data_IF_123000353886
#
_entry.id   IF_123000353886
#
_cell.length_a   1.000
_cell.length_b   1.000
_cell.length_c   1.000
_cell.angle_alpha   90.00
_cell.angle_beta   90.00
_cell.angle_gamma   90.00
#
_symmetry.space_group_name_H-M   'P 1'
#
loop_
_entity.id
_entity.type
_entity.pdbx_description
1 polymer ?
#
# COMPACT_ATOMS: atom_id res chain seq x y z
N UNK A 1 12.99 14.44 10.39
CA UNK A 1 13.23 13.09 9.88
C UNK A 1 12.01 12.51 9.71
N UNK A 2 11.46 12.43 7.91
CA UNK A 2 10.16 11.49 8.18
C UNK A 2 10.75 9.87 8.16
N UNK A 3 9.93 9.46 8.81
CA UNK A 3 9.75 7.88 9.29
C UNK A 3 9.26 7.17 7.98
N UNK A 4 10.02 6.43 7.38
CA UNK A 4 9.66 6.01 5.65
C UNK A 4 9.27 3.59 6.21
N UNK A 5 8.14 3.92 5.86
CA UNK A 5 7.59 2.30 6.07
C UNK A 5 7.82 1.82 4.56
N UNK A 6 8.78 0.73 4.73
CA UNK A 6 8.53 -0.69 3.79
C UNK A 6 7.90 -1.79 3.74
N UNK A 7 6.84 -1.83 2.55
CA UNK A 7 6.21 -2.93 2.49
C UNK A 7 6.60 -4.38 1.61
N UNK A 8 6.57 -5.52 1.84
CA UNK A 8 6.92 -6.34 1.46
C UNK A 8 6.14 -7.31 1.41
N UNK A 9 5.33 -7.13 1.98
CA UNK A 9 4.01 -7.92 2.36
C UNK A 9 2.69 -7.51 1.40
N UNK A 10 1.95 -8.56 2.03
CA UNK A 10 0.06 -8.42 1.44
C UNK A 10 -0.36 -7.36 2.06
N UNK A 11 0.15 -5.78 1.50
CA UNK A 11 -0.84 -4.57 2.35
C UNK A 11 -1.57 -4.19 1.27
N UNK A 12 -2.35 -3.10 1.94
CA UNK A 12 -3.16 -1.85 0.96
C UNK A 12 -2.32 -1.53 -0.12
N UNK A 13 -1.02 -1.06 1.07
CA UNK A 13 0.10 -0.29 -0.06
C UNK A 13 0.80 -0.80 -0.82
N UNK A 14 0.96 -1.87 -0.80
CA UNK A 14 1.33 -3.19 -2.00
C UNK A 14 0.39 -3.47 -3.10
N UNK A 15 -1.36 -2.99 -2.80
CA UNK A 15 -2.09 -3.14 -3.52
C UNK A 15 -2.27 -2.38 -4.83
N UNK A 16 -2.84 -2.58 -5.78
CA UNK A 16 -3.10 -1.83 -7.35
C UNK A 16 -4.05 -0.68 -6.60
N UNK A 17 -4.85 -1.39 -5.77
CA UNK A 17 -6.28 -0.50 -5.89
C UNK A 17 -6.21 0.28 -4.87
N UNK A 18 -4.62 0.75 -4.07
CA UNK A 18 -4.72 1.83 -3.84
C UNK A 18 -4.66 3.03 -4.26
N UNK A 19 -5.15 4.20 -3.42
CA UNK A 19 -5.25 5.37 -4.03
C UNK A 19 -4.32 6.55 -2.76
N UNK A 20 -3.76 6.00 -1.57
CA UNK A 20 -2.99 6.74 -1.20
C UNK A 20 -1.29 7.27 -1.35
N UNK A 21 -0.90 7.92 -0.94
CA UNK A 21 0.12 8.03 -1.07
C UNK A 21 1.66 6.88 -1.41
N UNK A 22 2.22 6.45 -2.20
CA UNK A 22 2.98 5.23 -2.06
C UNK A 22 3.95 5.75 -2.99
N UNK A 23 5.32 5.07 -2.84
CA UNK A 23 6.57 5.17 -3.75
C UNK A 23 7.16 3.82 -3.97
N UNK A 24 7.70 3.32 -5.43
CA UNK A 24 8.43 2.04 -5.04
C UNK A 24 9.72 2.35 -5.11
N UNK A 25 10.80 1.39 -4.53
CA UNK A 25 12.31 1.47 -4.40
C UNK A 25 12.89 1.14 -6.13
N UNK A 26 14.20 1.35 -6.56
CA UNK A 26 14.74 1.36 -7.37
C UNK A 26 14.65 0.01 -8.16
N UNK A 27 14.35 -1.58 -7.16
CA UNK A 27 14.38 -2.70 -7.81
C UNK A 27 12.89 -3.21 -7.82
N UNK A 28 12.08 -2.29 -7.96
CA UNK A 28 10.18 -2.38 -8.05
C UNK A 28 10.07 -3.28 -6.75
N UNK A 29 10.87 -3.91 -5.95
CA UNK A 29 10.77 -4.68 -5.02
C UNK A 29 9.47 -4.28 -3.67
N UNK A 30 9.64 -3.36 -3.12
CA UNK A 30 8.85 -2.99 -1.99
C UNK A 30 8.30 -1.37 -2.35
N UNK A 31 7.01 -1.59 -1.51
CA UNK A 31 6.47 0.21 -1.55
C UNK A 31 6.91 0.82 -0.40
N UNK A 32 7.28 1.90 -0.63
CA UNK A 32 7.26 3.17 0.62
C UNK A 32 6.15 4.08 0.74
N UNK A 33 6.19 4.14 2.15
CA UNK A 33 4.70 5.35 2.08
C UNK A 33 5.57 5.98 3.73
N UNK A 34 4.83 7.08 3.92
CA UNK A 34 4.96 7.94 4.89
C UNK A 34 4.29 7.63 6.02
N UNK A 35 5.41 7.47 7.23
CA UNK A 35 4.27 6.68 8.58
C UNK A 35 2.64 7.39 8.78
N UNK A 36 2.35 6.13 9.23
CA UNK A 36 0.25 7.19 9.05
C UNK A 36 -0.40 7.84 8.35
N UNK A 37 0.57 7.08 6.80
CA UNK A 37 0.10 7.53 5.58
C UNK A 37 -1.55 6.68 5.28
N UNK A 38 -2.72 7.32 5.16
CA UNK A 38 -3.76 6.78 5.11
C UNK A 38 -4.46 7.51 3.62
N UNK A 39 -4.97 5.85 3.05
CA UNK A 39 -5.97 6.00 1.86
C UNK A 39 -7.21 5.34 1.67
N UNK A 40 -7.38 5.65 0.55
CA UNK A 40 -8.68 4.50 0.20
C UNK A 40 -8.02 2.93 -0.48
N UNK A 41 -8.54 2.46 0.13
CA UNK A 41 -8.44 0.81 -0.47
C UNK A 41 -9.04 0.46 -1.18
N UNK A 42 -9.24 -0.06 -2.41
CA UNK A 42 -10.71 -0.99 -3.00
C UNK A 42 -10.90 -2.04 -3.02
N UNK A 43 -10.52 -2.79 -2.22
CA UNK A 43 -10.22 -4.15 -2.21
C UNK A 43 -10.20 -4.23 -0.96
N UNK A 44 -11.48 -5.37 -0.26
CA UNK A 44 -11.56 -6.32 0.72
C UNK A 44 -12.61 -5.53 1.58
N UNK A 45 -12.40 -6.06 3.25
CA UNK A 45 -13.18 -5.51 4.32
C UNK A 45 -13.33 -4.16 4.14
N UNK A 46 -12.53 -3.19 4.10
CA UNK A 46 -12.16 -2.02 4.03
C UNK A 46 -12.81 -0.90 2.86
N UNK A 47 -13.36 -1.95 1.91
CA UNK A 47 -14.03 -1.10 0.31
C UNK A 47 -14.24 0.46 0.84
N UNK A 48 -13.52 1.03 -0.09
CA UNK A 48 -14.10 2.40 -0.12
C UNK A 48 -13.44 2.75 0.86
N UNK A 49 -13.57 3.01 2.32
CA UNK A 49 -12.84 3.32 3.59
C UNK A 49 -11.64 3.75 3.44
N UNK A 50 -11.10 4.87 4.05
CA UNK A 50 -9.86 5.25 4.71
C UNK A 50 -9.14 4.75 5.63
N UNK A 51 -7.69 3.90 4.96
CA UNK A 51 -7.24 2.56 5.71
C UNK A 51 -5.93 3.06 5.83
N UNK A 52 -5.06 2.42 6.44
CA UNK A 52 -3.72 2.73 6.79
C UNK A 52 -3.00 2.18 5.57
N UNK A 53 -1.61 2.46 5.24
CA UNK A 53 -0.91 1.77 4.48
C UNK A 53 -0.72 0.07 4.53
N UNK A 54 -0.39 -0.19 5.69
CA UNK A 54 -0.08 -1.55 6.42
C UNK A 54 -1.71 -2.42 6.93
N UNK A 55 -2.98 -1.80 6.29
CA UNK A 55 -3.96 -2.57 6.30
C UNK A 55 -3.58 -3.68 5.26
N UNK A 56 -4.69 -4.63 5.77
CA UNK A 56 -4.87 -5.88 4.92
C UNK A 56 -6.00 -5.70 3.99
N UNK A 57 -5.50 -6.23 2.48
CA UNK A 57 -6.20 -6.08 1.55
C UNK A 57 -6.77 -7.43 1.50
N UNK A 58 -8.10 -8.08 1.61
CA UNK A 58 -8.92 -9.00 1.41
C UNK A 58 -9.09 -9.31 -0.13
N UNK A 59 -9.02 -8.33 -1.46
CA UNK A 59 -9.19 -8.70 -2.57
C UNK A 59 -7.36 -8.10 -2.92
N UNK A 60 -6.39 -8.81 -2.00
CA UNK A 60 -5.25 -8.28 -2.83
C UNK A 60 -4.62 -8.56 -4.33
N UNK A 61 -4.65 -7.46 -4.88
CA UNK A 61 -4.25 -7.71 -6.02
C UNK A 61 -2.81 -7.13 -6.44
N UNK A 62 -1.38 -7.45 -6.14
CA UNK A 62 -0.31 -6.79 -6.21
C UNK A 62 -0.37 -5.86 -7.45
N UNK A 63 0.33 -4.39 -7.14
CA UNK A 63 0.55 -3.16 -7.65
C UNK A 63 1.32 -3.91 -8.88
N UNK A 64 0.93 -3.63 -10.06
CA UNK A 64 1.66 -3.96 -10.95
C UNK A 64 3.10 -3.67 -11.23
N UNK A 65 3.36 -2.41 -11.41
CA UNK A 65 4.62 -1.61 -10.89
C UNK A 65 5.81 -2.90 -10.09
N UNK A 66 4.90 -3.30 -9.38
CA UNK A 66 6.25 -4.15 -8.59
C UNK A 66 6.73 -5.72 -9.12
N UNK A 67 7.88 -5.89 -8.86
CA UNK A 67 8.35 -7.32 -9.70
C UNK A 67 8.61 -8.31 -8.70
#
# INVERSE_FOLDING_TARGET
>A
MYQQFLFNFRACATCERWMGARQINQFARTVQTAQNTQGICYGGGFNQLPTNAAASCAQFVQWRVLR
#
